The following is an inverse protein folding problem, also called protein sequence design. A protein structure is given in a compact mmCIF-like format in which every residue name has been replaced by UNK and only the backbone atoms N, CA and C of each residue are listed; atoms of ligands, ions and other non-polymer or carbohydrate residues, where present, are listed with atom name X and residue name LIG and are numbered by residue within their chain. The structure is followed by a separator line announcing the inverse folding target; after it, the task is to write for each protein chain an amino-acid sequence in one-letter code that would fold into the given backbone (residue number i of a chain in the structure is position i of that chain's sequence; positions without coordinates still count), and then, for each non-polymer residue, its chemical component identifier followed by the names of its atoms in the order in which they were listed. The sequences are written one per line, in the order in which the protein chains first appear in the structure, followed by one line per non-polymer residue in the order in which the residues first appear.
data_IF_822659177065
#
_entry.id   IF_822659177065
#
_cell.length_a   1.000
_cell.length_b   1.000
_cell.length_c   1.000
_cell.angle_alpha   90.00
_cell.angle_beta   90.00
_cell.angle_gamma   90.00
#
_symmetry.space_group_name_H-M   'P 1'
#
loop_
_entity.id
_entity.type
_entity.pdbx_description
1 polymer ?
2 non-polymer ?
3 non-polymer ?
4 non-polymer ?
5 non-polymer ?
6 water ?
#
# COMPACT_ATOMS: atom_id res chain seq x y z
N UNK A 10 -12.90 -0.30 14.57
CA UNK A 10 -12.34 -1.43 13.82
C UNK A 10 -11.93 -1.08 12.40
N UNK A 11 -10.82 -1.69 11.95
CA UNK A 11 -10.50 -1.71 10.52
C UNK A 11 -11.64 -2.50 9.78
N UNK A 12 -12.29 -1.92 8.74
CA UNK A 12 -13.50 -2.57 8.20
C UNK A 12 -13.15 -3.90 7.48
N UNK A 13 -14.08 -4.86 7.53
CA UNK A 13 -14.02 -6.08 6.74
C UNK A 13 -14.20 -5.69 5.24
N UNK A 14 -13.79 -6.56 4.32
CA UNK A 14 -13.88 -6.20 2.90
C UNK A 14 -15.34 -6.09 2.44
N UNK A 15 -15.64 -5.33 1.36
CA UNK A 15 -17.04 -5.22 0.92
C UNK A 15 -17.38 -6.21 -0.19
N UNK A 16 -16.36 -6.85 -0.76
CA UNK A 16 -16.57 -7.85 -1.80
C UNK A 16 -17.08 -9.20 -1.33
N UNK A 17 -17.35 -10.14 -2.27
CA UNK A 17 -17.83 -11.46 -1.88
C UNK A 17 -16.79 -12.47 -1.40
N UNK A 18 -15.49 -12.24 -1.63
CA UNK A 18 -14.46 -13.20 -1.30
C UNK A 18 -14.15 -13.10 0.16
N UNK A 19 -13.90 -14.24 0.79
CA UNK A 19 -13.24 -14.34 2.10
C UNK A 19 -11.80 -13.87 1.89
N UNK A 20 -11.21 -13.22 2.92
CA UNK A 20 -9.85 -12.69 2.88
C UNK A 20 -8.89 -13.45 3.79
N UNK A 21 -7.76 -13.80 3.21
CA UNK A 21 -6.63 -14.39 3.92
C UNK A 21 -5.46 -13.44 3.99
N UNK A 22 -4.58 -13.66 4.96
CA UNK A 22 -3.37 -12.85 5.03
C UNK A 22 -2.18 -13.68 5.43
N UNK A 23 -1.01 -13.44 4.80
CA UNK A 23 0.24 -14.07 5.25
C UNK A 23 1.40 -13.10 5.04
N UNK A 24 2.58 -13.39 5.64
CA UNK A 24 3.83 -12.69 5.28
C UNK A 24 4.75 -13.53 4.43
N UNK A 25 5.53 -12.86 3.53
CA UNK A 25 6.54 -13.50 2.68
C UNK A 25 7.86 -12.74 2.74
N UNK A 26 8.94 -13.44 3.09
CA UNK A 26 10.26 -12.85 2.93
C UNK A 26 11.21 -13.74 2.08
N UNK A 27 11.56 -13.26 0.87
CA UNK A 27 12.50 -14.00 0.00
C UNK A 27 13.38 -13.08 -0.85
N UNK A 28 14.74 -13.14 -0.76
CA UNK A 28 15.47 -13.91 0.25
C UNK A 28 15.45 -13.18 1.60
N UNK A 29 16.31 -13.61 2.55
CA UNK A 29 16.33 -13.20 3.96
C UNK A 29 17.07 -11.88 4.22
N UNK A 30 17.75 -11.33 3.18
CA UNK A 30 18.70 -10.23 3.34
C UNK A 30 17.97 -8.90 3.29
N UNK A 31 18.69 -7.80 3.63
CA UNK A 31 18.21 -6.44 3.44
C UNK A 31 17.92 -6.11 1.94
N UNK A 32 18.35 -7.00 1.01
CA UNK A 32 18.06 -6.86 -0.41
C UNK A 32 16.96 -7.82 -0.90
N UNK A 33 16.43 -8.66 -0.01
CA UNK A 33 15.35 -9.57 -0.35
C UNK A 33 14.03 -8.84 -0.58
N UNK A 34 12.99 -9.59 -0.93
CA UNK A 34 11.66 -9.01 -0.89
C UNK A 34 11.06 -9.32 0.48
N UNK A 35 10.42 -8.29 1.09
CA UNK A 35 9.53 -8.44 2.23
C UNK A 35 8.09 -7.96 1.88
N UNK A 36 7.10 -8.86 1.93
CA UNK A 36 5.73 -8.42 1.68
C UNK A 36 4.72 -9.03 2.64
N UNK A 37 3.55 -8.39 2.75
CA UNK A 37 2.37 -8.91 3.40
C UNK A 37 1.41 -9.09 2.29
N UNK A 38 0.97 -10.35 2.12
CA UNK A 38 0.06 -10.71 1.05
C UNK A 38 -1.35 -10.80 1.60
N UNK A 39 -2.31 -10.19 0.91
CA UNK A 39 -3.75 -10.31 1.18
C UNK A 39 -4.31 -11.00 -0.01
N UNK A 40 -5.13 -12.03 0.21
CA UNK A 40 -5.53 -12.93 -0.88
C UNK A 40 -6.92 -13.45 -0.70
N UNK A 41 -7.62 -13.77 -1.83
CA UNK A 41 -8.90 -14.48 -1.70
C UNK A 41 -8.71 -15.88 -1.09
N UNK A 42 -9.48 -16.19 -0.05
CA UNK A 42 -9.19 -17.35 0.78
C UNK A 42 -10.23 -18.47 0.64
N UNK A 43 -9.79 -19.72 0.79
CA UNK A 43 -10.66 -20.91 0.81
C UNK A 43 -11.51 -20.92 2.10
N UNK A 44 -10.89 -20.60 3.24
CA UNK A 44 -11.50 -20.74 4.56
C UNK A 44 -11.68 -19.43 5.30
N UNK A 45 -12.68 -19.35 6.19
CA UNK A 45 -13.05 -18.15 6.93
C UNK A 45 -13.05 -18.36 8.46
N UNK A 46 -12.51 -19.50 8.92
CA UNK A 46 -12.46 -19.94 10.31
C UNK A 46 -11.03 -19.87 10.91
N UNK A 47 -10.15 -19.00 10.38
CA UNK A 47 -8.79 -18.88 10.90
C UNK A 47 -8.71 -17.74 11.90
N UNK A 48 -7.64 -17.73 12.69
CA UNK A 48 -7.30 -16.63 13.59
C UNK A 48 -7.13 -15.35 12.77
N UNK A 49 -7.61 -14.22 13.30
CA UNK A 49 -7.47 -12.90 12.69
C UNK A 49 -6.00 -12.52 12.70
N UNK A 50 -5.62 -11.59 11.80
CA UNK A 50 -4.23 -11.17 11.61
C UNK A 50 -3.84 -10.10 12.64
N UNK A 51 -2.70 -10.32 13.35
CA UNK A 51 -2.11 -9.37 14.29
C UNK A 51 -1.62 -8.14 13.47
N UNK A 52 -2.17 -6.93 13.78
CA UNK A 52 -2.09 -5.74 12.93
C UNK A 52 -0.68 -5.18 12.89
N UNK A 53 -0.09 -5.01 14.05
CA UNK A 53 1.31 -4.57 14.15
C UNK A 53 2.09 -5.71 14.88
N UNK A 54 2.79 -6.57 14.16
CA UNK A 54 3.20 -7.86 14.76
C UNK A 54 4.48 -7.87 15.63
N UNK A 55 5.21 -6.74 15.70
CA UNK A 55 6.44 -6.66 16.50
C UNK A 55 6.57 -5.34 17.26
N UNK A 56 7.15 -5.43 18.45
CA UNK A 56 7.34 -4.29 19.38
C UNK A 56 8.22 -3.17 18.76
N UNK A 57 9.12 -3.58 17.87
CA UNK A 57 10.10 -2.71 17.22
C UNK A 57 9.45 -1.72 16.23
N UNK A 58 8.30 -2.08 15.62
CA UNK A 58 7.49 -1.12 14.80
C UNK A 58 6.95 0.04 15.63
N UNK A 59 6.49 -0.28 16.85
CA UNK A 59 6.03 0.72 17.81
C UNK A 59 7.13 1.67 18.23
N UNK A 60 8.37 1.15 18.47
CA UNK A 60 9.59 1.92 18.72
C UNK A 60 9.91 2.88 17.55
N UNK A 61 10.00 2.32 16.36
CA UNK A 61 10.12 3.07 15.13
C UNK A 61 9.02 4.09 14.89
N UNK A 62 7.72 3.74 15.09
CA UNK A 62 6.67 4.76 14.97
C UNK A 62 6.92 5.92 15.94
N UNK A 63 7.44 5.63 17.15
CA UNK A 63 7.73 6.67 18.14
C UNK A 63 8.91 7.56 17.74
N UNK A 64 9.94 6.98 17.09
CA UNK A 64 11.07 7.71 16.54
C UNK A 64 10.62 8.52 15.33
N UNK A 65 9.63 8.02 14.58
CA UNK A 65 9.13 8.69 13.39
C UNK A 65 8.42 9.93 13.90
N UNK A 66 7.54 9.76 14.90
CA UNK A 66 6.81 10.87 15.53
C UNK A 66 7.69 11.89 16.25
N UNK A 67 8.96 11.54 16.50
CA UNK A 67 9.91 12.36 17.22
C UNK A 67 9.56 12.57 18.69
N UNK A 68 8.58 11.79 19.17
CA UNK A 68 8.10 11.75 20.55
C UNK A 68 9.17 11.12 21.47
N UNK A 69 8.98 11.29 22.80
CA UNK A 69 9.79 10.66 23.83
C UNK A 69 9.70 9.15 23.68
N UNK A 70 10.81 8.42 23.91
CA UNK A 70 10.92 6.97 23.70
C UNK A 70 9.84 6.15 24.47
N UNK A 71 9.24 6.77 25.50
CA UNK A 71 8.14 6.21 26.28
C UNK A 71 6.84 6.09 25.47
N UNK A 72 6.66 6.92 24.41
CA UNK A 72 5.54 6.82 23.47
C UNK A 72 5.54 5.46 22.75
N UNK A 73 6.73 4.87 22.59
CA UNK A 73 6.85 3.53 22.02
C UNK A 73 6.08 2.53 22.83
N UNK A 74 6.28 2.57 24.16
CA UNK A 74 5.61 1.72 25.12
C UNK A 74 4.11 1.97 25.19
N UNK A 75 3.69 3.25 25.24
CA UNK A 75 2.27 3.65 25.21
C UNK A 75 1.55 3.11 23.96
N UNK A 76 2.10 3.37 22.78
CA UNK A 76 1.58 2.90 21.48
C UNK A 76 1.42 1.38 21.42
N UNK A 77 2.43 0.64 21.92
CA UNK A 77 2.45 -0.80 22.11
C UNK A 77 1.38 -1.30 23.09
N UNK A 78 1.17 -0.62 24.24
CA UNK A 78 0.11 -0.97 25.19
C UNK A 78 -1.28 -0.76 24.56
N UNK A 79 -1.46 0.31 23.77
CA UNK A 79 -2.74 0.62 23.14
C UNK A 79 -3.09 -0.30 21.99
N UNK A 80 -2.06 -0.73 21.24
CA UNK A 80 -2.27 -1.28 19.91
C UNK A 80 -1.61 -2.65 19.67
N UNK A 81 -0.72 -3.10 20.57
CA UNK A 81 0.06 -4.32 20.37
C UNK A 81 -0.70 -5.64 20.23
N UNK A 82 -1.99 -5.62 20.62
CA UNK A 82 -2.88 -6.79 20.58
C UNK A 82 -3.95 -6.67 19.49
N UNK A 83 -4.13 -5.45 18.94
CA UNK A 83 -5.09 -5.20 17.86
C UNK A 83 -4.87 -6.15 16.65
N UNK A 84 -5.97 -6.60 16.06
CA UNK A 84 -5.96 -7.46 14.86
C UNK A 84 -6.66 -6.76 13.70
N UNK A 85 -6.57 -7.35 12.50
CA UNK A 85 -7.27 -6.86 11.31
C UNK A 85 -8.05 -8.04 10.68
N UNK A 86 -9.27 -7.80 10.07
CA UNK A 86 -10.13 -8.94 9.67
C UNK A 86 -9.69 -9.74 8.42
N UNK A 87 -8.45 -10.28 8.45
CA UNK A 87 -7.94 -11.24 7.49
C UNK A 87 -7.60 -12.53 8.21
N UNK A 88 -7.92 -13.67 7.59
CA UNK A 88 -7.67 -15.00 8.11
C UNK A 88 -6.20 -15.30 7.96
N UNK A 89 -5.45 -15.34 9.08
CA UNK A 89 -4.02 -15.70 9.11
C UNK A 89 -3.72 -17.07 8.50
N UNK A 90 -2.92 -17.10 7.40
CA UNK A 90 -2.43 -18.32 6.74
C UNK A 90 -3.53 -19.27 6.24
N UNK A 91 -4.71 -18.73 5.99
CA UNK A 91 -5.83 -19.40 5.35
C UNK A 91 -5.33 -19.99 4.02
N UNK A 92 -5.75 -21.21 3.61
CA UNK A 92 -5.44 -21.62 2.24
C UNK A 92 -6.02 -20.59 1.25
N UNK A 93 -5.23 -20.27 0.20
CA UNK A 93 -5.64 -19.53 -1.01
C UNK A 93 -6.81 -20.24 -1.68
N UNK A 94 -7.83 -19.47 -2.08
CA UNK A 94 -9.00 -19.99 -2.80
C UNK A 94 -8.55 -20.52 -4.15
N UNK A 95 -8.69 -21.82 -4.45
CA UNK A 95 -8.22 -22.34 -5.73
C UNK A 95 -9.21 -22.17 -6.88
N UNK A 96 -8.72 -22.48 -8.10
CA UNK A 96 -9.51 -22.63 -9.32
C UNK A 96 -9.78 -21.35 -10.05
N UNK A 97 -9.00 -20.29 -9.74
CA UNK A 97 -9.18 -18.93 -10.28
C UNK A 97 -7.85 -18.15 -10.31
N UNK A 98 -7.56 -17.45 -11.44
CA UNK A 98 -6.44 -16.51 -11.60
C UNK A 98 -6.82 -15.12 -11.13
N UNK A 99 -6.00 -14.56 -10.25
CA UNK A 99 -6.29 -13.26 -9.63
C UNK A 99 -5.43 -12.15 -10.23
N UNK A 100 -6.02 -10.96 -10.57
CA UNK A 100 -5.19 -9.77 -10.88
C UNK A 100 -4.29 -9.43 -9.71
N UNK A 101 -3.17 -8.77 -9.98
CA UNK A 101 -2.19 -8.46 -8.92
C UNK A 101 -1.98 -6.99 -8.74
N UNK A 102 -2.05 -6.55 -7.46
CA UNK A 102 -1.72 -5.20 -7.04
C UNK A 102 -0.45 -5.24 -6.18
N UNK A 103 0.54 -4.43 -6.58
CA UNK A 103 1.66 -4.19 -5.67
C UNK A 103 1.34 -2.87 -4.95
N UNK A 104 1.39 -2.87 -3.60
CA UNK A 104 1.07 -1.70 -2.79
C UNK A 104 2.34 -1.12 -2.12
N UNK A 105 2.56 0.23 -2.28
CA UNK A 105 3.62 0.95 -1.61
C UNK A 105 3.16 1.81 -0.43
N UNK A 106 3.86 1.69 0.71
CA UNK A 106 3.49 2.40 1.95
C UNK A 106 4.12 3.81 2.04
N UNK A 107 3.59 4.65 2.93
CA UNK A 107 4.08 6.02 3.08
C UNK A 107 5.34 6.12 3.93
N UNK A 108 5.85 7.35 4.07
CA UNK A 108 7.00 7.66 4.92
C UNK A 108 6.62 7.47 6.43
N UNK A 109 7.49 6.77 7.16
CA UNK A 109 7.18 6.32 8.51
C UNK A 109 6.10 5.27 8.65
N UNK A 110 5.57 4.72 7.52
CA UNK A 110 4.66 3.53 7.62
C UNK A 110 5.47 2.23 7.48
N UNK A 111 4.83 1.10 7.20
CA UNK A 111 5.38 -0.26 6.96
C UNK A 111 4.24 -1.10 6.35
N UNK A 112 4.47 -2.40 6.07
CA UNK A 112 3.62 -3.16 5.15
C UNK A 112 2.20 -3.46 5.67
N UNK A 113 2.02 -3.36 7.01
CA UNK A 113 0.82 -3.81 7.67
C UNK A 113 -0.22 -2.64 7.85
N UNK A 114 0.10 -1.38 7.45
CA UNK A 114 -0.75 -0.26 7.87
C UNK A 114 -1.84 0.18 6.86
N UNK A 115 -2.07 -0.67 5.88
CA UNK A 115 -3.02 -0.41 4.80
C UNK A 115 -3.84 -1.69 4.54
N UNK A 116 -4.19 -2.38 5.66
CA UNK A 116 -5.06 -3.55 5.55
C UNK A 116 -6.48 -3.15 5.14
N UNK A 117 -6.98 -1.95 5.45
CA UNK A 117 -8.36 -1.58 5.07
C UNK A 117 -8.46 -1.67 3.54
N UNK A 118 -7.44 -1.08 2.81
CA UNK A 118 -7.30 -1.17 1.34
C UNK A 118 -7.06 -2.60 0.84
N UNK A 119 -6.06 -3.30 1.44
CA UNK A 119 -5.59 -4.63 1.03
C UNK A 119 -6.61 -5.73 1.21
N UNK A 120 -7.37 -5.68 2.34
CA UNK A 120 -8.49 -6.57 2.63
C UNK A 120 -9.65 -6.28 1.65
N UNK A 121 -9.95 -4.99 1.38
CA UNK A 121 -11.08 -4.70 0.51
C UNK A 121 -10.84 -5.09 -0.96
N UNK A 122 -9.60 -5.02 -1.44
CA UNK A 122 -9.28 -5.39 -2.81
C UNK A 122 -9.32 -6.88 -2.92
N UNK A 123 -8.68 -7.62 -1.98
CA UNK A 123 -8.75 -9.08 -1.84
C UNK A 123 -10.17 -9.57 -1.79
N UNK A 124 -11.07 -8.93 -0.98
CA UNK A 124 -12.49 -9.37 -0.92
C UNK A 124 -13.20 -9.30 -2.29
N UNK A 125 -12.66 -8.52 -3.23
CA UNK A 125 -13.19 -8.32 -4.58
C UNK A 125 -12.48 -9.24 -5.60
N UNK A 126 -11.39 -9.90 -5.18
CA UNK A 126 -10.72 -10.91 -5.98
C UNK A 126 -9.31 -10.59 -6.44
N UNK A 127 -8.60 -9.69 -5.75
CA UNK A 127 -7.18 -9.40 -6.09
C UNK A 127 -6.26 -10.10 -5.13
N UNK A 128 -5.07 -10.44 -5.57
CA UNK A 128 -4.01 -10.62 -4.59
C UNK A 128 -3.32 -9.24 -4.40
N UNK A 129 -3.06 -8.86 -3.14
CA UNK A 129 -2.35 -7.62 -2.86
C UNK A 129 -1.01 -7.97 -2.21
N UNK A 130 0.09 -7.49 -2.79
CA UNK A 130 1.40 -7.60 -2.17
C UNK A 130 1.78 -6.21 -1.67
N UNK A 131 1.53 -5.95 -0.36
CA UNK A 131 1.96 -4.76 0.34
C UNK A 131 3.45 -4.93 0.73
N UNK A 132 4.35 -4.16 0.04
CA UNK A 132 5.78 -4.33 0.24
C UNK A 132 6.22 -3.62 1.50
N UNK A 133 7.26 -4.18 2.15
CA UNK A 133 7.98 -3.46 3.17
C UNK A 133 9.27 -2.97 2.56
N UNK A 134 9.39 -1.66 2.49
CA UNK A 134 10.54 -1.04 1.86
C UNK A 134 11.70 -1.04 2.82
N UNK A 135 12.91 -1.28 2.28
CA UNK A 135 14.14 -1.36 3.07
C UNK A 135 15.05 -0.18 2.75
N UNK A 136 14.44 0.98 2.48
CA UNK A 136 15.14 2.16 1.92
C UNK A 136 15.33 3.16 3.03
N UNK A 137 15.06 2.70 4.27
CA UNK A 137 14.93 3.45 5.51
C UNK A 137 13.85 4.54 5.42
N UNK A 138 12.81 4.33 4.59
CA UNK A 138 11.60 5.17 4.72
C UNK A 138 10.57 4.57 5.68
N UNK A 139 10.64 3.24 5.94
CA UNK A 139 9.73 2.64 6.92
C UNK A 139 10.09 3.02 8.32
N UNK A 140 9.08 3.17 9.21
CA UNK A 140 9.36 3.37 10.62
C UNK A 140 10.36 2.36 11.16
N UNK A 141 10.14 1.12 10.77
CA UNK A 141 11.00 0.00 11.11
C UNK A 141 10.70 -1.09 10.09
N UNK A 142 11.70 -1.94 9.89
CA UNK A 142 11.68 -3.15 9.11
C UNK A 142 12.86 -4.05 9.59
N UNK A 143 12.85 -5.29 9.12
CA UNK A 143 13.82 -6.25 9.60
C UNK A 143 14.14 -7.19 8.48
N UNK A 144 15.27 -7.87 8.66
CA UNK A 144 15.87 -8.78 7.69
C UNK A 144 16.84 -9.60 8.55
N UNK A 145 17.51 -10.58 7.91
CA UNK A 145 18.40 -11.56 8.53
C UNK A 145 19.77 -11.47 7.91
N UNK A 146 20.80 -11.31 8.77
CA UNK A 146 22.19 -11.08 8.32
C UNK A 146 22.71 -12.14 7.41
N UNK A 147 22.30 -13.40 7.62
CA UNK A 147 22.72 -14.51 6.75
C UNK A 147 21.85 -15.73 7.02
N UNK A 148 22.16 -16.87 6.37
CA UNK A 148 21.34 -18.08 6.47
C UNK A 148 21.19 -18.58 7.93
N UNK A 149 22.30 -18.52 8.72
CA UNK A 149 22.32 -18.83 10.15
C UNK A 149 21.37 -17.91 10.94
N UNK A 150 21.50 -16.57 10.81
CA UNK A 150 20.63 -15.56 11.46
C UNK A 150 19.14 -15.73 11.12
N UNK A 151 18.86 -16.19 9.88
CA UNK A 151 17.53 -16.52 9.38
C UNK A 151 16.98 -17.78 10.03
N UNK A 152 17.81 -18.84 10.10
CA UNK A 152 17.49 -20.15 10.70
C UNK A 152 16.91 -19.99 12.11
N UNK A 153 17.66 -19.28 12.99
CA UNK A 153 17.34 -19.12 14.42
C UNK A 153 16.48 -17.88 14.68
N UNK A 154 16.12 -17.15 13.63
CA UNK A 154 15.25 -15.98 13.73
C UNK A 154 15.82 -14.83 14.55
N UNK A 155 17.15 -14.60 14.44
CA UNK A 155 17.84 -13.44 15.01
C UNK A 155 17.61 -12.25 14.05
N UNK A 156 16.49 -11.54 14.24
CA UNK A 156 16.09 -10.39 13.41
C UNK A 156 17.07 -9.22 13.59
N UNK A 157 17.51 -8.63 12.47
CA UNK A 157 18.23 -7.36 12.46
C UNK A 157 17.24 -6.24 12.08
N UNK A 158 17.23 -5.15 12.85
CA UNK A 158 16.29 -4.06 12.63
C UNK A 158 16.93 -2.86 12.00
N UNK A 159 16.14 -2.21 11.15
CA UNK A 159 16.48 -1.04 10.40
C UNK A 159 15.42 -0.02 10.72
N UNK A 160 15.84 1.18 11.16
CA UNK A 160 14.94 2.24 11.59
C UNK A 160 14.94 3.42 10.64
N UNK A 161 13.85 4.21 10.64
CA UNK A 161 13.64 5.36 9.75
C UNK A 161 14.85 6.29 9.78
N UNK A 162 15.28 6.74 8.61
CA UNK A 162 16.34 7.73 8.47
C UNK A 162 15.74 9.13 8.60
N UNK A 163 16.27 9.90 9.50
CA UNK A 163 16.00 11.34 9.69
C UNK A 163 16.91 12.11 8.74
N UNK A 164 16.32 13.06 7.99
CA UNK A 164 17.08 13.84 7.02
C UNK A 164 17.32 15.27 7.47
N UNK A 165 18.49 15.84 7.11
CA UNK A 165 18.75 17.27 7.14
C UNK A 165 18.11 17.89 5.88
N UNK A 166 17.88 19.23 5.90
CA UNK A 166 17.24 20.01 4.83
C UNK A 166 18.01 19.92 3.52
N UNK A 167 19.32 19.71 3.60
CA UNK A 167 20.21 19.60 2.45
C UNK A 167 20.06 18.24 1.77
N UNK A 168 19.87 17.17 2.57
CA UNK A 168 19.75 15.78 2.12
C UNK A 168 18.51 15.43 1.32
N UNK A 169 17.41 16.21 1.50
CA UNK A 169 16.06 15.87 1.01
C UNK A 169 15.94 15.55 -0.49
N UNK A 170 16.28 16.49 -1.41
CA UNK A 170 16.12 16.26 -2.88
C UNK A 170 16.80 14.96 -3.29
N UNK A 171 18.12 14.87 -3.01
CA UNK A 171 19.00 13.76 -3.29
C UNK A 171 18.53 12.43 -2.65
N UNK A 172 18.37 12.36 -1.29
CA UNK A 172 18.00 11.09 -0.62
C UNK A 172 16.54 10.68 -0.91
N UNK A 173 15.56 11.63 -0.95
CA UNK A 173 14.19 11.23 -1.33
C UNK A 173 14.13 10.61 -2.69
N UNK A 174 14.87 11.15 -3.67
CA UNK A 174 14.99 10.56 -5.03
C UNK A 174 15.67 9.17 -5.02
N UNK A 175 16.82 9.00 -4.33
CA UNK A 175 17.51 7.70 -4.17
C UNK A 175 16.53 6.66 -3.58
N UNK A 176 15.74 7.05 -2.59
CA UNK A 176 14.75 6.16 -1.95
C UNK A 176 13.57 5.87 -2.83
N UNK A 177 13.03 6.86 -3.60
CA UNK A 177 11.85 6.51 -4.44
C UNK A 177 12.33 5.56 -5.56
N UNK A 178 13.61 5.63 -5.91
CA UNK A 178 14.07 4.73 -6.96
C UNK A 178 14.28 3.30 -6.42
N UNK A 179 14.75 3.17 -5.14
CA UNK A 179 14.81 1.88 -4.44
C UNK A 179 13.44 1.28 -4.27
N UNK A 180 12.47 2.09 -3.86
CA UNK A 180 11.06 1.72 -3.77
C UNK A 180 10.53 1.16 -5.09
N UNK A 181 10.81 1.80 -6.22
CA UNK A 181 10.37 1.31 -7.53
C UNK A 181 10.95 -0.09 -7.82
N UNK A 182 12.28 -0.29 -7.58
CA UNK A 182 13.04 -1.54 -7.68
C UNK A 182 12.47 -2.61 -6.79
N UNK A 183 12.12 -2.24 -5.53
CA UNK A 183 11.49 -3.17 -4.61
C UNK A 183 10.11 -3.57 -5.15
N UNK A 184 9.32 -2.64 -5.73
CA UNK A 184 8.06 -3.02 -6.42
C UNK A 184 8.26 -3.96 -7.58
N UNK A 185 9.22 -3.68 -8.47
CA UNK A 185 9.53 -4.62 -9.56
C UNK A 185 10.01 -5.99 -9.05
N UNK A 186 10.96 -6.03 -8.07
CA UNK A 186 11.47 -7.28 -7.49
C UNK A 186 10.35 -8.05 -6.81
N UNK A 187 9.45 -7.34 -6.08
CA UNK A 187 8.31 -8.03 -5.47
C UNK A 187 7.48 -8.68 -6.54
N UNK A 188 7.17 -7.96 -7.65
CA UNK A 188 6.46 -8.48 -8.79
C UNK A 188 7.11 -9.72 -9.35
N UNK A 189 8.42 -9.66 -9.61
CA UNK A 189 9.16 -10.82 -10.14
C UNK A 189 9.11 -12.04 -9.23
N UNK A 190 9.22 -11.84 -7.91
CA UNK A 190 9.07 -12.92 -6.91
C UNK A 190 7.69 -13.59 -7.04
N UNK A 191 6.60 -12.79 -7.09
CA UNK A 191 5.24 -13.30 -7.26
C UNK A 191 5.06 -14.03 -8.56
N UNK A 192 5.55 -13.44 -9.67
CA UNK A 192 5.49 -14.06 -10.99
C UNK A 192 6.26 -15.39 -11.07
N UNK A 193 7.39 -15.51 -10.33
CA UNK A 193 8.20 -16.73 -10.27
C UNK A 193 7.53 -17.84 -9.45
N UNK A 194 6.85 -17.46 -8.36
CA UNK A 194 6.08 -18.36 -7.52
C UNK A 194 4.90 -18.89 -8.34
N UNK A 195 4.27 -18.02 -9.16
CA UNK A 195 3.16 -18.36 -10.03
C UNK A 195 3.57 -19.39 -11.08
N UNK A 196 4.77 -19.24 -11.65
CA UNK A 196 5.42 -20.25 -12.46
C UNK A 196 5.60 -21.54 -11.65
N UNK A 197 6.25 -21.46 -10.50
CA UNK A 197 6.51 -22.63 -9.67
C UNK A 197 7.91 -22.79 -9.13
N UNK A 198 8.73 -21.72 -9.22
CA UNK A 198 9.99 -21.55 -8.48
C UNK A 198 9.87 -22.09 -7.01
N UNK A 199 10.86 -22.89 -6.53
CA UNK A 199 10.78 -23.46 -5.19
C UNK A 199 11.32 -22.58 -4.06
N UNK A 200 10.73 -21.39 -3.92
CA UNK A 200 11.01 -20.35 -2.91
C UNK A 200 10.83 -20.87 -1.47
N UNK A 201 11.89 -20.78 -0.64
CA UNK A 201 11.79 -21.08 0.80
C UNK A 201 11.56 -19.77 1.56
N UNK A 202 10.35 -19.58 2.12
CA UNK A 202 10.03 -18.42 2.94
C UNK A 202 11.01 -18.34 4.13
N UNK A 203 11.69 -17.18 4.29
CA UNK A 203 12.64 -16.92 5.39
C UNK A 203 11.95 -17.02 6.75
N UNK A 204 10.67 -16.60 6.79
CA UNK A 204 9.84 -16.71 7.98
C UNK A 204 9.28 -18.13 8.02
N UNK A 205 9.29 -18.75 9.21
CA UNK A 205 8.83 -20.12 9.43
C UNK A 205 7.28 -20.18 9.45
N UNK A 206 6.62 -19.64 8.41
CA UNK A 206 5.16 -19.56 8.38
C UNK A 206 4.52 -20.75 7.67
N UNK A 207 3.37 -21.20 8.22
CA UNK A 207 2.65 -22.36 7.70
C UNK A 207 1.59 -21.95 6.68
N UNK A 208 2.07 -21.40 5.57
CA UNK A 208 1.35 -21.16 4.33
C UNK A 208 2.32 -21.54 3.21
N UNK A 209 2.06 -22.71 2.59
CA UNK A 209 2.90 -23.20 1.49
C UNK A 209 2.72 -22.33 0.27
N UNK A 210 3.81 -21.71 -0.19
CA UNK A 210 3.82 -20.82 -1.35
C UNK A 210 3.45 -21.53 -2.67
N UNK A 211 3.50 -22.86 -2.69
CA UNK A 211 3.16 -23.68 -3.86
C UNK A 211 1.66 -23.58 -4.23
N UNK A 212 0.84 -23.04 -3.31
CA UNK A 212 -0.57 -22.67 -3.51
C UNK A 212 -0.75 -21.67 -4.62
N UNK A 213 0.20 -20.71 -4.75
CA UNK A 213 0.09 -19.59 -5.65
C UNK A 213 0.44 -19.95 -7.08
N UNK A 214 1.10 -21.10 -7.31
CA UNK A 214 1.35 -21.66 -8.64
C UNK A 214 0.07 -21.60 -9.48
N UNK A 215 0.17 -20.94 -10.65
CA UNK A 215 -0.87 -20.78 -11.67
C UNK A 215 -2.12 -20.01 -11.16
N UNK A 216 -1.92 -19.11 -10.15
CA UNK A 216 -3.01 -18.36 -9.54
C UNK A 216 -3.02 -16.85 -9.85
N UNK A 217 -2.05 -16.35 -10.64
CA UNK A 217 -1.88 -14.91 -10.96
C UNK A 217 -2.36 -14.64 -12.38
N UNK A 218 -3.29 -13.70 -12.54
CA UNK A 218 -3.68 -13.34 -13.91
C UNK A 218 -2.55 -12.41 -14.45
N UNK A 219 -1.62 -13.01 -15.21
CA UNK A 219 -0.28 -12.44 -15.42
C UNK A 219 -0.26 -11.15 -16.25
N UNK A 220 -1.36 -10.86 -16.97
CA UNK A 220 -1.51 -9.65 -17.77
C UNK A 220 -2.12 -8.48 -17.00
N UNK A 221 -2.65 -8.76 -15.79
CA UNK A 221 -3.43 -7.79 -15.02
C UNK A 221 -2.69 -7.41 -13.76
N UNK A 222 -1.68 -6.54 -13.96
CA UNK A 222 -0.87 -6.05 -12.85
C UNK A 222 -1.02 -4.52 -12.69
N UNK A 223 -1.14 -4.07 -11.45
CA UNK A 223 -1.24 -2.64 -11.10
C UNK A 223 -0.36 -2.32 -9.91
N UNK A 224 0.02 -1.03 -9.76
CA UNK A 224 0.76 -0.54 -8.61
C UNK A 224 -0.08 0.57 -7.95
N UNK A 225 -0.31 0.45 -6.62
CA UNK A 225 -1.03 1.45 -5.84
C UNK A 225 -0.16 1.81 -4.65
N UNK A 226 -0.19 3.07 -4.24
CA UNK A 226 0.46 3.43 -2.99
C UNK A 226 -0.03 4.76 -2.50
N UNK A 227 0.16 4.99 -1.21
CA UNK A 227 -0.24 6.22 -0.53
C UNK A 227 0.96 7.03 -0.19
N UNK A 228 0.93 8.33 -0.51
CA UNK A 228 1.93 9.34 -0.05
C UNK A 228 3.30 9.16 -0.79
N UNK A 229 4.41 8.81 -0.05
CA UNK A 229 5.69 8.47 -0.65
C UNK A 229 5.45 7.30 -1.62
N UNK A 230 4.60 6.36 -1.18
CA UNK A 230 4.03 5.32 -2.01
C UNK A 230 3.37 5.78 -3.31
N UNK A 231 2.71 6.94 -3.28
CA UNK A 231 2.09 7.52 -4.48
C UNK A 231 3.14 7.96 -5.48
N UNK A 232 4.24 8.55 -4.97
CA UNK A 232 5.38 8.84 -5.86
C UNK A 232 6.04 7.51 -6.37
N UNK A 233 6.07 6.46 -5.54
CA UNK A 233 6.60 5.11 -5.87
C UNK A 233 5.82 4.55 -7.05
N UNK A 234 4.44 4.60 -7.02
CA UNK A 234 3.56 4.35 -8.18
C UNK A 234 4.12 4.89 -9.46
N UNK A 235 4.36 6.20 -9.52
CA UNK A 235 4.77 6.94 -10.74
C UNK A 235 6.14 6.52 -11.21
N UNK A 236 7.14 6.45 -10.29
CA UNK A 236 8.48 5.96 -10.60
C UNK A 236 8.43 4.50 -11.15
N UNK A 237 7.66 3.60 -10.46
CA UNK A 237 7.49 2.20 -10.86
C UNK A 237 6.92 2.10 -12.29
N UNK A 238 5.77 2.73 -12.61
CA UNK A 238 5.23 2.69 -13.97
C UNK A 238 6.19 3.19 -15.06
N UNK A 239 6.94 4.28 -14.75
CA UNK A 239 7.99 4.77 -15.66
C UNK A 239 9.09 3.74 -15.95
N UNK A 240 9.48 2.87 -14.97
CA UNK A 240 10.62 1.96 -15.25
C UNK A 240 10.22 0.46 -15.44
N UNK A 241 8.95 0.16 -15.27
CA UNK A 241 8.50 -1.23 -15.35
C UNK A 241 7.16 -1.28 -16.06
N UNK A 242 7.21 -1.61 -17.38
CA UNK A 242 6.00 -1.64 -18.16
C UNK A 242 5.10 -2.88 -17.86
N UNK A 243 5.58 -3.85 -17.05
CA UNK A 243 4.75 -5.01 -16.62
C UNK A 243 3.54 -4.52 -15.83
N UNK A 244 3.70 -3.40 -15.11
CA UNK A 244 2.60 -2.69 -14.45
C UNK A 244 1.82 -1.97 -15.53
N UNK A 245 0.52 -2.18 -15.58
CA UNK A 245 -0.36 -1.73 -16.66
C UNK A 245 -1.17 -0.49 -16.31
N UNK A 246 -1.31 -0.15 -14.99
CA UNK A 246 -1.86 1.15 -14.56
C UNK A 246 -1.46 1.37 -13.12
N UNK A 247 -1.47 2.64 -12.69
CA UNK A 247 -1.20 3.03 -11.31
C UNK A 247 -2.35 3.81 -10.71
N UNK A 248 -2.46 3.74 -9.40
CA UNK A 248 -3.35 4.62 -8.62
C UNK A 248 -2.53 5.24 -7.50
N UNK A 249 -2.35 6.58 -7.54
CA UNK A 249 -1.65 7.32 -6.51
C UNK A 249 -2.63 7.89 -5.49
N UNK A 250 -2.57 7.37 -4.25
CA UNK A 250 -3.44 7.86 -3.14
C UNK A 250 -2.70 8.96 -2.42
N UNK A 251 -3.23 10.20 -2.51
CA UNK A 251 -2.61 11.42 -1.93
C UNK A 251 -1.08 11.38 -2.09
N UNK A 252 -0.63 11.31 -3.34
CA UNK A 252 0.79 11.10 -3.65
C UNK A 252 1.59 12.31 -3.11
N UNK A 253 2.79 12.03 -2.54
CA UNK A 253 3.75 13.06 -2.18
C UNK A 253 4.77 13.15 -3.35
N UNK A 254 4.62 14.16 -4.19
CA UNK A 254 5.36 14.25 -5.50
C UNK A 254 6.83 14.62 -5.38
N UNK A 255 7.21 15.25 -4.27
CA UNK A 255 8.58 15.72 -4.01
C UNK A 255 9.68 14.69 -4.43
N UNK A 256 9.63 13.38 -4.09
CA UNK A 256 10.78 12.49 -4.43
C UNK A 256 11.17 12.29 -5.90
N UNK A 257 10.24 12.50 -6.83
CA UNK A 257 10.37 12.26 -8.27
C UNK A 257 11.32 13.18 -8.98
N UNK A 258 12.11 12.58 -9.88
CA UNK A 258 12.98 13.32 -10.77
C UNK A 258 12.14 14.07 -11.80
N UNK A 259 12.63 15.23 -12.29
CA UNK A 259 11.90 16.00 -13.29
C UNK A 259 11.81 15.26 -14.62
N UNK A 260 12.68 14.26 -14.80
CA UNK A 260 12.68 13.39 -15.97
C UNK A 260 11.48 12.47 -16.06
N UNK A 261 10.90 12.02 -14.92
CA UNK A 261 9.91 10.91 -14.94
C UNK A 261 8.54 11.34 -15.53
N UNK A 262 8.25 12.63 -15.51
CA UNK A 262 6.93 13.20 -15.72
C UNK A 262 6.33 12.92 -17.04
N UNK A 263 7.17 12.92 -18.10
CA UNK A 263 6.81 12.70 -19.49
C UNK A 263 7.00 11.23 -19.89
N UNK A 264 7.36 10.38 -18.91
CA UNK A 264 7.82 9.00 -19.14
C UNK A 264 6.85 7.98 -18.48
N UNK A 265 5.51 8.25 -18.49
CA UNK A 265 4.50 7.38 -17.91
C UNK A 265 3.43 7.08 -19.00
N UNK A 266 3.60 6.05 -19.85
CA UNK A 266 2.55 5.75 -20.84
C UNK A 266 1.28 5.13 -20.22
N UNK A 267 1.38 4.50 -19.03
CA UNK A 267 0.26 3.78 -18.40
C UNK A 267 -0.86 4.72 -17.90
N UNK A 268 -2.14 4.26 -17.90
CA UNK A 268 -3.19 4.99 -17.14
C UNK A 268 -2.85 5.26 -15.68
N UNK A 269 -3.23 6.45 -15.18
CA UNK A 269 -2.85 6.88 -13.83
C UNK A 269 -3.98 7.69 -13.24
N UNK A 270 -4.30 7.35 -11.98
CA UNK A 270 -5.42 7.86 -11.23
C UNK A 270 -4.93 8.46 -9.95
N UNK A 271 -5.14 9.78 -9.80
CA UNK A 271 -4.90 10.57 -8.58
C UNK A 271 -6.12 10.60 -7.68
N UNK A 272 -6.02 9.98 -6.49
CA UNK A 272 -7.08 10.13 -5.47
C UNK A 272 -6.56 10.96 -4.26
N UNK A 273 -7.11 12.14 -4.05
CA UNK A 273 -6.52 13.12 -3.14
C UNK A 273 -7.39 13.39 -1.95
N UNK A 274 -6.73 13.65 -0.81
CA UNK A 274 -7.49 14.20 0.33
C UNK A 274 -7.74 15.69 0.04
N UNK A 275 -8.75 16.25 0.70
CA UNK A 275 -8.97 17.68 0.63
C UNK A 275 -7.86 18.55 1.28
N UNK A 276 -7.49 18.22 2.51
CA UNK A 276 -6.68 19.08 3.36
C UNK A 276 -5.16 18.81 3.29
N UNK A 277 -4.73 17.75 2.62
CA UNK A 277 -3.28 17.50 2.46
C UNK A 277 -2.66 18.33 1.35
N UNK A 278 -3.39 18.55 0.24
CA UNK A 278 -2.82 18.99 -1.01
C UNK A 278 -2.53 20.51 -1.06
N UNK A 279 -1.66 20.94 -1.99
CA UNK A 279 -1.07 22.27 -2.08
C UNK A 279 -0.56 22.54 -3.51
N UNK A 280 -0.50 23.84 -3.95
CA UNK A 280 -0.03 24.16 -5.32
C UNK A 280 1.18 23.39 -5.86
N UNK A 281 2.33 23.35 -5.14
CA UNK A 281 3.56 22.68 -5.60
C UNK A 281 3.32 21.23 -5.99
N UNK A 282 2.56 20.48 -5.14
CA UNK A 282 2.20 19.09 -5.35
C UNK A 282 1.24 18.90 -6.50
N UNK A 283 0.20 19.77 -6.63
CA UNK A 283 -0.81 19.66 -7.70
C UNK A 283 -0.19 19.96 -9.07
N UNK A 284 0.69 20.98 -9.18
CA UNK A 284 1.47 21.30 -10.39
C UNK A 284 2.31 20.08 -10.86
N UNK A 285 2.97 19.39 -9.91
CA UNK A 285 3.72 18.18 -10.24
C UNK A 285 2.80 17.06 -10.75
N UNK A 286 1.60 16.90 -10.16
CA UNK A 286 0.58 15.99 -10.71
C UNK A 286 0.17 16.38 -12.16
N UNK A 287 0.00 17.69 -12.39
CA UNK A 287 -0.41 18.23 -13.71
C UNK A 287 0.70 18.08 -14.78
N UNK A 288 1.98 17.97 -14.34
CA UNK A 288 3.13 17.72 -15.23
C UNK A 288 3.08 16.25 -15.74
N UNK A 289 2.26 15.41 -15.09
CA UNK A 289 2.03 14.05 -15.54
C UNK A 289 1.06 14.01 -16.72
N UNK A 290 0.19 15.03 -16.90
CA UNK A 290 -0.83 15.07 -17.97
C UNK A 290 -0.20 15.32 -19.38
N UNK A 291 -0.69 14.58 -20.41
CA UNK A 291 -0.52 14.80 -21.87
C UNK A 291 -1.83 14.38 -22.59
N UNK A 292 -2.25 14.99 -23.75
CA UNK A 292 -3.51 14.53 -24.38
C UNK A 292 -3.51 13.06 -24.84
N UNK A 293 -2.31 12.52 -25.11
CA UNK A 293 -2.15 11.12 -25.50
C UNK A 293 -2.31 10.14 -24.35
N UNK A 294 -2.10 10.60 -23.08
CA UNK A 294 -2.17 9.79 -21.87
C UNK A 294 -3.47 9.90 -21.11
N UNK A 295 -3.95 8.77 -20.57
CA UNK A 295 -5.11 8.68 -19.69
C UNK A 295 -4.76 9.10 -18.27
N UNK A 296 -5.29 10.27 -17.84
CA UNK A 296 -5.20 10.70 -16.44
C UNK A 296 -6.55 11.08 -15.87
N UNK A 297 -6.74 10.73 -14.59
CA UNK A 297 -7.97 11.02 -13.83
C UNK A 297 -7.58 11.47 -12.44
N UNK A 298 -8.34 12.39 -11.89
CA UNK A 298 -8.08 12.85 -10.53
C UNK A 298 -9.37 13.19 -9.81
N UNK A 299 -9.46 12.80 -8.54
CA UNK A 299 -10.57 13.19 -7.65
C UNK A 299 -10.04 13.63 -6.28
N UNK A 300 -10.86 14.43 -5.59
CA UNK A 300 -10.63 14.89 -4.22
C UNK A 300 -11.81 14.45 -3.32
N UNK A 301 -11.51 13.77 -2.21
CA UNK A 301 -12.53 13.31 -1.27
C UNK A 301 -12.80 14.48 -0.32
N UNK A 302 -14.03 15.09 -0.38
CA UNK A 302 -14.45 16.16 0.54
C UNK A 302 -14.36 15.73 2.01
N UNK A 303 -13.98 16.66 2.87
CA UNK A 303 -13.86 16.45 4.31
C UNK A 303 -12.64 15.65 4.73
N UNK A 304 -11.80 15.08 3.75
CA UNK A 304 -10.75 14.13 4.10
C UNK A 304 -9.38 14.71 4.39
N UNK A 305 -8.62 13.95 5.17
CA UNK A 305 -7.22 14.21 5.54
C UNK A 305 -6.30 13.12 5.00
N UNK A 306 -4.96 13.37 5.08
CA UNK A 306 -3.90 12.45 4.61
C UNK A 306 -4.04 11.05 5.21
N UNK A 307 -4.34 10.96 6.50
CA UNK A 307 -4.46 9.71 7.25
C UNK A 307 -5.69 8.87 6.91
N UNK A 308 -6.68 9.43 6.18
CA UNK A 308 -7.87 8.68 5.74
C UNK A 308 -7.50 7.42 4.92
N UNK A 309 -6.32 7.39 4.30
CA UNK A 309 -5.93 6.28 3.45
C UNK A 309 -5.22 5.16 4.25
N UNK A 310 -4.78 5.44 5.50
CA UNK A 310 -4.09 4.41 6.26
C UNK A 310 -4.91 3.97 7.45
N UNK A 311 -4.57 2.80 8.02
CA UNK A 311 -5.35 2.12 9.05
C UNK A 311 -5.42 2.84 10.41
N UNK A 312 -4.56 3.83 10.68
CA UNK A 312 -4.74 4.54 11.95
C UNK A 312 -5.97 5.43 11.97
N UNK A 313 -6.56 5.73 10.81
CA UNK A 313 -7.87 6.41 10.75
C UNK A 313 -8.97 5.60 11.42
N UNK A 314 -8.77 4.25 11.61
CA UNK A 314 -9.72 3.33 12.26
C UNK A 314 -9.36 2.90 13.70
N UNK A 315 -8.21 3.37 14.19
CA UNK A 315 -7.53 2.87 15.40
C UNK A 315 -7.99 3.55 16.70
N UNK A 316 -8.81 4.64 16.61
CA UNK A 316 -9.27 5.41 17.76
C UNK A 316 -10.75 5.83 17.54
N UNK A 317 -11.35 6.42 18.58
CA UNK A 317 -12.66 7.08 18.49
C UNK A 317 -12.68 8.32 17.61
N UNK A 318 -13.88 8.83 17.31
CA UNK A 318 -14.10 9.97 16.42
C UNK A 318 -13.48 11.28 16.97
N UNK A 319 -13.70 11.62 18.27
CA UNK A 319 -13.20 12.84 18.90
C UNK A 319 -11.64 12.86 18.96
N UNK A 320 -10.98 11.83 19.57
CA UNK A 320 -9.48 11.70 19.59
C UNK A 320 -8.94 11.63 18.14
N UNK A 321 -9.64 10.88 17.29
CA UNK A 321 -9.22 10.73 15.91
C UNK A 321 -9.12 12.07 15.21
N UNK A 322 -10.21 12.87 15.30
CA UNK A 322 -10.30 14.20 14.71
C UNK A 322 -9.24 15.18 15.23
N UNK A 323 -8.96 15.10 16.54
CA UNK A 323 -8.03 15.91 17.30
C UNK A 323 -6.63 15.65 16.86
N UNK A 324 -6.29 14.37 16.61
CA UNK A 324 -4.94 13.98 16.18
C UNK A 324 -4.74 14.02 14.68
N UNK A 325 -5.78 14.47 13.91
CA UNK A 325 -5.86 14.45 12.43
C UNK A 325 -5.66 13.03 11.85
N UNK A 326 -6.16 11.99 12.59
CA UNK A 326 -6.28 10.63 12.07
C UNK A 326 -7.56 10.58 11.24
N UNK A 327 -8.52 11.43 11.58
CA UNK A 327 -9.79 11.45 10.90
C UNK A 327 -10.06 12.84 10.41
N UNK A 328 -10.94 12.95 9.43
CA UNK A 328 -11.35 14.22 8.86
C UNK A 328 -12.79 14.51 9.20
N UNK A 329 -13.38 15.43 8.43
CA UNK A 329 -14.76 15.86 8.65
C UNK A 329 -15.70 14.79 8.18
N UNK A 330 -15.27 14.04 7.18
CA UNK A 330 -15.91 12.87 6.63
C UNK A 330 -15.72 11.63 7.52
N UNK A 331 -16.74 10.77 7.58
CA UNK A 331 -16.63 9.44 8.17
C UNK A 331 -15.53 8.56 7.52
N UNK A 332 -14.59 8.02 8.33
CA UNK A 332 -13.51 7.16 7.78
C UNK A 332 -13.95 6.01 6.89
N UNK A 333 -15.01 5.27 7.28
CA UNK A 333 -15.55 4.16 6.47
C UNK A 333 -16.07 4.64 5.13
N UNK A 334 -16.75 5.82 5.11
CA UNK A 334 -17.28 6.46 3.90
C UNK A 334 -16.11 6.94 3.01
N UNK A 335 -15.08 7.49 3.66
CA UNK A 335 -13.87 7.95 2.98
C UNK A 335 -13.15 6.80 2.33
N UNK A 336 -12.88 5.71 3.07
CA UNK A 336 -12.10 4.61 2.46
C UNK A 336 -12.93 3.97 1.40
N UNK A 337 -14.26 3.90 1.64
CA UNK A 337 -15.22 3.38 0.68
C UNK A 337 -15.14 4.03 -0.70
N UNK A 338 -15.12 5.35 -0.78
CA UNK A 338 -14.98 6.07 -2.08
C UNK A 338 -13.65 5.81 -2.73
N UNK A 339 -12.53 5.89 -1.95
CA UNK A 339 -11.18 5.60 -2.47
C UNK A 339 -11.10 4.17 -3.01
N UNK A 340 -11.59 3.17 -2.26
CA UNK A 340 -11.52 1.76 -2.73
C UNK A 340 -12.41 1.45 -3.91
N UNK A 341 -13.68 2.00 -3.94
CA UNK A 341 -14.62 1.77 -5.06
C UNK A 341 -14.21 2.44 -6.35
N UNK A 342 -13.78 3.71 -6.29
CA UNK A 342 -13.15 4.43 -7.42
C UNK A 342 -11.93 3.67 -7.91
N UNK A 343 -11.01 3.23 -7.00
CA UNK A 343 -9.85 2.39 -7.41
C UNK A 343 -10.33 1.14 -8.19
N UNK A 344 -11.29 0.36 -7.62
CA UNK A 344 -11.86 -0.84 -8.27
C UNK A 344 -12.42 -0.61 -9.67
N UNK A 345 -13.20 0.49 -9.87
CA UNK A 345 -13.71 0.80 -11.20
C UNK A 345 -12.55 1.19 -12.17
N UNK A 346 -11.58 1.99 -11.68
CA UNK A 346 -10.42 2.31 -12.50
C UNK A 346 -9.57 1.08 -12.87
N UNK A 347 -9.45 0.12 -11.97
CA UNK A 347 -8.67 -1.09 -12.24
C UNK A 347 -9.39 -1.94 -13.30
N UNK A 348 -10.69 -2.24 -13.08
CA UNK A 348 -11.51 -2.94 -14.05
C UNK A 348 -11.30 -2.35 -15.45
N UNK A 349 -11.41 -1.01 -15.59
CA UNK A 349 -11.25 -0.34 -16.89
C UNK A 349 -9.85 -0.51 -17.52
N UNK A 350 -8.77 -0.38 -16.76
CA UNK A 350 -7.48 -0.31 -17.44
C UNK A 350 -6.74 -1.64 -17.35
N UNK A 351 -7.28 -2.62 -16.58
CA UNK A 351 -6.78 -3.98 -16.59
C UNK A 351 -7.65 -4.96 -17.41
N UNK A 352 -8.85 -4.51 -17.81
CA UNK A 352 -9.76 -5.32 -18.62
C UNK A 352 -10.38 -6.46 -17.84
N UNK A 353 -10.84 -6.17 -16.59
CA UNK A 353 -11.44 -7.17 -15.72
C UNK A 353 -12.90 -7.43 -16.09
N UNK A 354 -13.31 -8.71 -16.04
CA UNK A 354 -14.66 -9.16 -16.30
C UNK A 354 -15.39 -9.39 -14.96
N UNK A 355 -15.53 -8.28 -14.20
CA UNK A 355 -16.25 -8.16 -12.93
C UNK A 355 -17.38 -7.10 -13.07
N UNK A 356 -17.94 -6.64 -11.94
CA UNK A 356 -19.03 -5.66 -11.84
C UNK A 356 -18.56 -4.28 -11.26
N UNK A 357 -17.22 -4.02 -11.28
CA UNK A 357 -16.63 -2.82 -10.70
C UNK A 357 -17.02 -1.54 -11.43
N UNK A 358 -17.35 -1.64 -12.74
CA UNK A 358 -17.93 -0.56 -13.54
C UNK A 358 -19.25 0.02 -12.96
N UNK A 359 -19.86 -0.62 -11.93
CA UNK A 359 -20.90 0.01 -11.10
C UNK A 359 -20.41 1.30 -10.38
N UNK A 360 -19.08 1.52 -10.33
CA UNK A 360 -18.51 2.67 -9.62
C UNK A 360 -17.75 3.65 -10.53
N UNK A 361 -17.96 3.55 -11.87
CA UNK A 361 -17.33 4.42 -12.88
C UNK A 361 -17.53 5.92 -12.59
N UNK A 362 -18.70 6.32 -12.04
CA UNK A 362 -18.97 7.74 -11.79
C UNK A 362 -18.12 8.32 -10.67
N UNK A 363 -17.64 7.47 -9.75
CA UNK A 363 -16.59 7.82 -8.79
C UNK A 363 -15.25 8.23 -9.47
N UNK A 364 -14.84 7.55 -10.56
CA UNK A 364 -13.63 7.93 -11.36
C UNK A 364 -13.71 9.42 -11.79
N UNK A 365 -14.95 9.88 -12.12
CA UNK A 365 -15.28 11.23 -12.58
C UNK A 365 -15.55 12.21 -11.42
N UNK A 366 -15.60 11.69 -10.20
CA UNK A 366 -15.79 12.47 -8.99
C UNK A 366 -17.23 12.83 -8.75
N UNK A 367 -18.14 11.98 -9.27
CA UNK A 367 -19.57 12.25 -9.28
C UNK A 367 -20.25 11.57 -8.08
N UNK A 368 -20.12 12.25 -6.95
CA UNK A 368 -20.66 11.88 -5.65
C UNK A 368 -20.73 13.20 -4.86
N UNK A 369 -21.61 13.29 -3.89
CA UNK A 369 -21.63 14.49 -3.05
C UNK A 369 -20.38 14.60 -2.14
N UNK A 370 -19.70 13.49 -1.85
CA UNK A 370 -18.46 13.48 -1.06
C UNK A 370 -17.24 13.47 -1.98
N UNK A 371 -17.44 13.85 -3.26
CA UNK A 371 -16.33 13.86 -4.19
C UNK A 371 -16.22 15.19 -4.93
N UNK A 372 -14.96 15.64 -5.17
CA UNK A 372 -14.64 16.77 -6.06
C UNK A 372 -13.98 16.23 -7.30
N UNK A 373 -14.53 16.53 -8.51
CA UNK A 373 -13.75 16.29 -9.74
C UNK A 373 -12.44 17.07 -9.78
N UNK A 374 -11.37 16.38 -10.12
CA UNK A 374 -10.02 16.94 -10.10
C UNK A 374 -9.64 17.40 -8.72
N UNK A 375 -9.42 18.71 -8.56
CA UNK A 375 -8.84 19.26 -7.32
C UNK A 375 -9.56 20.51 -6.86
N UNK A 376 -9.47 20.80 -5.53
CA UNK A 376 -9.93 22.04 -4.93
C UNK A 376 -8.86 23.15 -5.04
N UNK A 377 -7.56 22.74 -5.04
CA UNK A 377 -6.37 23.57 -4.99
C UNK A 377 -6.27 24.43 -6.27
N UNK A 378 -6.08 25.75 -6.12
CA UNK A 378 -5.82 26.65 -7.26
C UNK A 378 -4.31 26.82 -7.48
N UNK A 379 -3.88 26.75 -8.75
CA UNK A 379 -2.45 26.71 -9.11
C UNK A 379 -2.05 27.87 -10.04
N UNK A 380 -2.72 29.04 -9.86
CA UNK A 380 -2.42 30.31 -10.53
C UNK A 380 -2.62 31.50 -9.59
X LIG B 1 12.56 -1.59 -15.08
X LIG C 1 -3.86 16.43 6.10
X LIG D 1 5.08 13.35 4.10
X LIG D 1 6.05 12.32 3.73
X LIG D 1 3.80 13.29 2.90
X LIG D 1 5.80 14.89 3.60
X LIG E 1 1.49 5.63 9.91
X LIG E 1 0.41 5.85 9.07
X LIG E 1 0.57 6.60 7.92
X LIG E 1 1.82 7.13 7.63
X LIG E 1 2.90 6.90 8.46
X LIG E 1 2.72 6.14 9.60
X LIG E 1 2.03 8.08 6.14
X LIG E 1 0.83 8.82 5.94
X LIG E 1 2.43 7.13 5.15
X LIG E 1 3.21 9.12 6.33
X LIG E 1 1.38 5.11 10.69
X LIG E 1 -0.43 5.49 9.28
X LIG E 1 3.46 5.99 10.18
X LIG E 1 -0.16 6.76 7.35
X LIG E 1 3.73 7.25 8.25
X LIG E 1 2.98 9.93 6.59
X LIG E 1 3.98 8.79 6.61
#
# INVERSE_FOLDING_TARGET
MAAASFGQTKIPRGNGPYSVGCTDLMFDHTNKGTFLRLYYPSQDNDRLDTLWIPNKEYFWGLSKFLGTHWLMGNILRLLFGSMTTPANWNSPLRPGEKYPLVVFSHGLGAFRTLYSAIGIDLASHGFIVAAVEHRDRSASATYYFKDQSAAEIGDKSWLYLRTLKQEEETHIRNEQVRQRAKECSQALSLILDIDHGKPVKNALDLKFDMEQLKDSIDREKIAVIGHSFGGATVIQTLSEDQRFRCGIALDAWMFPLGDEVYSRIPQPLFFINSEYFQYPANIIKMKKCYSPDKERKMITIRGSVHQNFADFTFATGKIIGHMLKLKGDIDSNVAIDLSNKASLAFLQKHLGLHKDFDQWDCLIEGDDENLIPGTNINTTNQHHHHHH
MG MG
CL CL
DMS S O C1 C2
FB2 C01 C02 C03 C04 C05 C06 S07 O09 O08 NP0 H01 H02 H06 H03 H05 HP01 HP02
#
